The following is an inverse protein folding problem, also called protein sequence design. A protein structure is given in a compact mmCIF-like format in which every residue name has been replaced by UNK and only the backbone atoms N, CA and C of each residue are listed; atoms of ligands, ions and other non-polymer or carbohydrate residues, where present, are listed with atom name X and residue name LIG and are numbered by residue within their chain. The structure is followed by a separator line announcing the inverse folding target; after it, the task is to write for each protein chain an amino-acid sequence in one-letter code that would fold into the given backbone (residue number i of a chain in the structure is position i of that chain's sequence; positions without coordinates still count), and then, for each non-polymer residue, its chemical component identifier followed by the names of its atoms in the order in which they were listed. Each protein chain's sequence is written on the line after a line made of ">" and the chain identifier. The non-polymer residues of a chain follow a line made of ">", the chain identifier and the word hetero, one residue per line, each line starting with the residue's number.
data_IF_387303824062
#
_entry.id   IF_387303824062
#
_cell.length_a   1.000
_cell.length_b   1.000
_cell.length_c   1.000
_cell.angle_alpha   90.00
_cell.angle_beta   90.00
_cell.angle_gamma   90.00
#
_symmetry.space_group_name_H-M   'P 1'
#
loop_
_entity.id
_entity.type
_entity.pdbx_description
1 polymer ?
#
# COMPACT_ATOMS: atom_id res chain seq x y z
N UNK A 1 8.04 -28.51 -4.99
CA UNK A 1 7.79 -27.83 -5.93
C UNK A 1 7.15 -26.59 -5.52
N UNK A 2 7.62 -25.65 -5.20
CA UNK A 2 6.79 -24.30 -4.61
C UNK A 2 6.52 -23.25 -5.37
N UNK A 3 6.76 -23.93 -6.90
CA UNK A 3 6.99 -22.66 -8.30
C UNK A 3 5.29 -21.76 -8.45
N UNK A 4 4.70 -23.45 -8.37
CA UNK A 4 3.43 -23.01 -8.64
C UNK A 4 2.61 -21.80 -8.00
N UNK A 5 3.24 -21.47 -7.28
CA UNK A 5 2.18 -20.36 -6.30
C UNK A 5 2.64 -18.79 -6.84
N UNK A 6 3.87 -18.51 -7.77
CA UNK A 6 4.30 -17.57 -8.69
C UNK A 6 3.33 -17.62 -9.90
N UNK A 7 3.03 -18.95 -9.83
CA UNK A 7 1.66 -18.68 -11.40
C UNK A 7 0.14 -18.44 -10.88
N UNK A 8 -0.24 -18.13 -9.71
CA UNK A 8 -1.69 -18.40 -9.53
C UNK A 8 -1.95 -16.97 -10.32
N UNK A 9 -3.36 -17.14 -10.65
CA UNK A 9 -3.81 -15.90 -11.37
C UNK A 9 -3.99 -14.36 -10.65
N UNK A 10 -3.83 -14.31 -8.84
CA UNK A 10 -4.00 -13.43 -8.46
C UNK A 10 -2.56 -13.01 -8.36
N UNK A 11 -1.57 -13.62 -8.49
CA UNK A 11 -0.32 -13.41 -8.83
C UNK A 11 0.35 -12.71 -9.99
N UNK A 12 -0.48 -13.17 -11.02
CA UNK A 12 -0.34 -12.86 -12.26
C UNK A 12 -0.51 -11.30 -12.36
N UNK A 13 -1.77 -11.30 -11.77
CA UNK A 13 -2.43 -9.95 -11.59
C UNK A 13 -1.57 -9.01 -10.95
N UNK A 14 -1.14 -9.67 -9.70
CA UNK A 14 -0.01 -8.53 -9.00
C UNK A 14 1.33 -8.23 -9.72
N UNK A 15 1.69 -9.14 -10.84
CA UNK A 15 2.85 -8.63 -11.58
C UNK A 15 2.18 -7.26 -12.99
N UNK A 16 0.40 -7.61 -13.30
CA UNK A 16 0.46 -6.56 -13.96
C UNK A 16 0.71 -5.35 -13.38
N UNK A 17 -0.19 -5.75 -12.33
CA UNK A 17 -0.45 -4.29 -11.23
C UNK A 17 1.33 -3.80 -11.39
N UNK A 18 2.00 -4.39 -10.64
CA UNK A 18 3.08 -3.48 -10.57
C UNK A 18 3.87 -3.38 -12.20
N UNK A 19 4.11 -3.93 -13.10
CA UNK A 19 4.37 -2.94 -13.96
C UNK A 19 3.01 -1.93 -14.70
N UNK A 20 2.28 -1.97 -14.40
CA UNK A 20 1.06 -0.56 -14.79
C UNK A 20 1.67 0.63 -13.93
N UNK A 21 2.00 0.00 -12.15
CA UNK A 21 2.48 1.33 -11.88
C UNK A 21 3.92 1.76 -12.38
N UNK A 22 4.91 0.86 -12.88
CA UNK A 22 6.14 1.06 -13.16
C UNK A 22 5.60 2.46 -14.53
N UNK A 23 4.90 1.90 -15.51
CA UNK A 23 4.31 2.50 -16.58
C UNK A 23 3.70 4.21 -16.05
N UNK A 24 2.98 3.67 -15.55
CA UNK A 24 2.22 5.27 -14.90
C UNK A 24 3.84 6.07 -14.61
N UNK A 25 4.70 5.33 -13.62
CA UNK A 25 5.91 6.49 -13.43
C UNK A 25 6.32 7.34 -14.55
N UNK A 26 6.83 6.20 -15.32
CA UNK A 26 7.38 6.93 -16.66
C UNK A 26 6.56 8.16 -17.50
N UNK A 27 5.58 7.71 -17.02
CA UNK A 27 4.35 9.22 -17.91
C UNK A 27 4.19 10.08 -16.73
N UNK A 28 4.86 10.22 -15.51
CA UNK A 28 4.29 11.17 -14.49
C UNK A 28 4.55 12.92 -14.75
N UNK A 29 4.94 13.13 -15.71
CA UNK A 29 4.87 14.36 -17.00
C UNK A 29 4.19 14.92 -17.39
N UNK A 30 3.10 13.66 -17.94
CA UNK A 30 1.40 13.71 -18.31
C UNK A 30 0.23 13.50 -17.34
N UNK A 31 -0.16 14.12 -16.48
CA UNK A 31 -0.84 14.16 -15.48
C UNK A 31 -2.10 13.21 -15.33
N UNK A 32 -2.78 13.46 -16.78
CA UNK A 32 -4.12 12.10 -17.03
C UNK A 32 -3.60 11.02 -17.27
N UNK A 33 -2.46 10.84 -18.02
CA UNK A 33 -1.86 9.53 -18.22
C UNK A 33 -1.75 8.72 -17.10
N UNK A 34 -0.72 9.35 -16.26
CA UNK A 34 -0.74 8.87 -15.12
C UNK A 34 -1.31 8.79 -14.10
N UNK A 35 -2.28 9.31 -13.70
CA UNK A 35 -3.39 9.13 -13.36
C UNK A 35 -4.66 7.51 -13.41
N UNK A 36 -4.82 7.48 -14.87
CA UNK A 36 -5.27 6.74 -15.39
C UNK A 36 -4.64 5.31 -15.37
N UNK A 37 -3.52 5.40 -15.68
CA UNK A 37 -2.73 4.01 -15.05
C UNK A 37 -2.42 3.58 -14.22
N UNK A 38 -2.53 4.65 -13.16
CA UNK A 38 -2.34 4.29 -11.38
C UNK A 38 -3.74 4.17 -11.12
N UNK A 39 -4.52 4.77 -11.80
CA UNK A 39 -6.49 4.56 -11.25
C UNK A 39 -6.41 2.87 -11.84
N UNK A 40 -6.11 2.68 -12.79
CA UNK A 40 -6.34 1.52 -13.45
C UNK A 40 -5.35 0.04 -12.45
N UNK A 41 -4.02 0.18 -12.10
CA UNK A 41 -3.68 -0.36 -11.50
C UNK A 41 -3.59 -0.14 -9.56
N UNK A 42 -4.57 0.97 -9.30
CA UNK A 42 -5.69 0.66 -7.83
C UNK A 42 -6.92 -0.31 -7.70
N UNK A 43 -7.16 -0.16 -9.27
CA UNK A 43 -8.32 -0.70 -9.21
C UNK A 43 -8.46 -2.39 -9.36
N UNK A 44 -7.17 -2.68 -9.57
CA UNK A 44 -6.60 -4.41 -9.82
C UNK A 44 -6.42 -5.16 -8.68
N UNK A 45 -6.25 -3.96 -7.65
CA UNK A 45 -5.90 -4.39 -6.20
C UNK A 45 -7.38 -5.18 -5.73
N UNK A 46 -8.13 -4.53 -5.98
CA UNK A 46 -9.79 -5.09 -5.28
C UNK A 46 -9.83 -6.41 -5.99
N UNK A 47 -9.31 -7.02 -6.87
CA UNK A 47 -9.92 -7.80 -8.05
C UNK A 47 -8.91 -9.09 -7.74
N UNK A 48 -7.65 -8.89 -7.61
CA UNK A 48 -6.79 -9.95 -7.16
C UNK A 48 -6.94 -10.99 -6.19
N UNK A 49 -7.08 -10.07 -5.00
CA UNK A 49 -7.90 -10.27 -3.68
C UNK A 49 -9.34 -11.16 -3.51
N UNK A 50 -10.10 -10.46 -4.54
CA UNK A 50 -11.70 -11.62 -4.94
C UNK A 50 -11.02 -12.69 -5.90
N UNK A 51 -10.12 -12.39 -6.62
CA UNK A 51 -10.17 -13.55 -7.25
C UNK A 51 -9.71 -15.19 -6.89
N UNK A 52 -8.54 -14.48 -5.59
CA UNK A 52 -7.27 -15.07 -5.12
C UNK A 52 -8.84 -16.09 -3.93
N UNK A 53 -9.94 -15.68 -4.02
CA UNK A 53 -10.27 -16.40 -2.75
C UNK A 53 -11.66 -17.31 -3.85
N UNK A 54 -11.96 -16.83 -4.76
CA UNK A 54 -13.22 -17.50 -5.55
C UNK A 54 -12.54 -18.51 -6.27
N UNK A 55 -11.06 -18.71 -6.76
CA UNK A 55 -10.64 -19.76 -6.96
C UNK A 55 -9.40 -20.32 -5.80
N UNK A 56 -9.73 -19.97 -4.64
CA UNK A 56 -8.99 -20.38 -3.34
C UNK A 56 -7.58 -20.89 -3.77
N UNK A 57 -7.22 -19.66 -4.19
CA UNK A 57 -5.59 -19.31 -4.51
C UNK A 57 -4.79 -18.91 -3.72
N UNK A 58 -5.19 -18.92 -2.20
CA UNK A 58 -4.56 -17.65 -1.31
C UNK A 58 -3.44 -18.60 -1.04
N UNK A 59 -2.48 -17.48 -1.02
CA UNK A 59 -1.25 -17.88 -0.49
C UNK A 59 0.01 -16.78 0.41
N UNK A 60 0.57 -17.42 1.06
CA UNK A 60 1.24 -16.55 2.01
C UNK A 60 2.52 -15.69 1.57
N UNK A 61 2.64 -15.82 0.35
CA UNK A 61 3.93 -15.01 -0.89
C UNK A 61 3.00 -14.03 -1.24
N UNK A 62 1.20 -14.54 -1.97
CA UNK A 62 0.68 -13.46 -2.44
C UNK A 62 0.34 -12.99 -1.83
N UNK A 63 -0.17 -12.33 -0.47
CA UNK A 63 -0.51 -11.71 0.57
C UNK A 63 0.15 -10.80 0.83
N UNK A 64 1.87 -11.31 0.98
CA UNK A 64 3.11 -10.56 1.06
C UNK A 64 3.38 -9.53 -0.12
N UNK A 65 3.40 -9.47 -1.62
CA UNK A 65 3.62 -9.42 -2.56
C UNK A 65 2.85 -8.13 -2.92
N UNK A 66 1.30 -8.64 -2.15
CA UNK A 66 0.85 -7.79 -2.59
C UNK A 66 0.60 -5.98 -1.80
N UNK A 67 0.88 -6.34 -0.35
CA UNK A 67 1.64 -5.83 0.74
C UNK A 67 2.86 -5.12 -0.11
N UNK A 68 3.70 -5.32 -0.75
CA UNK A 68 4.89 -4.89 -1.44
C UNK A 68 4.23 -3.93 -2.22
N UNK A 69 3.72 -4.22 -3.15
CA UNK A 69 3.12 -3.41 -4.57
C UNK A 69 2.20 -1.99 -3.78
N UNK A 70 1.71 -2.47 -2.49
CA UNK A 70 1.11 -1.39 -2.45
C UNK A 70 2.00 0.16 -1.52
N UNK A 71 2.98 -0.70 -1.25
CA UNK A 71 4.43 -0.03 -0.49
C UNK A 71 4.92 1.01 -1.36
N UNK A 72 4.92 -0.18 -2.34
CA UNK A 72 5.66 0.68 -3.58
C UNK A 72 4.67 2.12 -4.11
N UNK A 73 3.57 1.32 -4.22
CA UNK A 73 2.37 2.25 -4.91
C UNK A 73 2.57 3.70 -4.18
N UNK A 74 2.43 3.16 -3.10
CA UNK A 74 2.13 4.76 -1.77
C UNK A 74 3.17 5.13 -1.72
N UNK A 75 4.41 4.88 -1.61
CA UNK A 75 5.48 5.69 -1.84
C UNK A 75 6.23 6.58 -3.22
N UNK A 76 5.49 5.78 -4.32
CA UNK A 76 5.51 6.78 -5.22
C UNK A 76 4.70 7.96 -5.57
N UNK A 77 3.38 7.50 -4.98
CA UNK A 77 2.77 9.06 -4.45
C UNK A 77 3.38 9.89 -3.43
N UNK A 78 3.79 9.72 -2.59
CA UNK A 78 4.45 10.54 -1.41
C UNK A 78 5.55 11.31 -2.08
N UNK A 79 6.78 10.72 -2.72
CA UNK A 79 7.36 11.47 -3.71
C UNK A 79 7.05 12.49 -4.50
N UNK A 80 6.03 12.66 -4.81
CA UNK A 80 5.13 13.64 -5.82
C UNK A 80 4.63 14.69 -4.65
N UNK A 81 3.77 13.98 -3.56
CA UNK A 81 2.93 15.11 -2.83
C UNK A 81 4.04 15.85 -2.20
N UNK A 82 4.80 15.39 -1.50
CA UNK A 82 5.40 16.16 -0.54
C UNK A 82 6.73 15.77 -0.15
N UNK A 83 7.63 16.74 0.21
CA UNK A 83 9.01 16.77 0.42
C UNK A 83 9.69 15.84 1.59
N UNK A 84 8.22 15.46 2.63
CA UNK A 84 8.82 14.85 3.79
C UNK A 84 8.32 12.95 3.04
N UNK A 85 7.99 13.10 1.83
CA UNK A 85 7.42 11.82 1.42
C UNK A 85 8.46 11.05 1.89
N UNK A 86 9.78 11.00 1.51
CA UNK A 86 11.28 10.38 2.04
C UNK A 86 10.91 9.52 3.07
N UNK A 87 11.20 10.27 4.14
CA UNK A 87 10.43 10.13 5.61
C UNK A 87 9.36 9.53 6.16
N UNK A 88 8.19 9.49 5.59
CA UNK A 88 7.13 8.70 5.49
C UNK A 88 7.29 7.30 5.11
N UNK A 89 7.95 7.07 4.05
CA UNK A 89 8.29 6.05 3.30
C UNK A 89 9.01 5.23 3.99
N UNK A 90 10.31 5.58 4.69
CA UNK A 90 11.36 5.04 5.46
C UNK A 90 10.38 4.58 6.84
N UNK A 91 9.36 4.71 7.56
CA UNK A 91 8.58 4.69 8.49
C UNK A 91 7.81 3.68 7.91
N UNK A 92 7.12 3.91 6.79
CA UNK A 92 6.13 2.97 6.33
C UNK A 92 6.95 1.19 6.05
N UNK A 93 7.95 1.26 6.15
CA UNK A 93 8.64 0.05 5.24
C UNK A 93 8.99 -0.10 6.54
N UNK A 94 10.07 0.63 7.49
CA UNK A 94 10.73 0.01 9.00
C UNK A 94 8.91 -0.45 9.91
N UNK A 95 7.81 -0.27 9.34
CA UNK A 95 6.95 -0.41 9.76
C UNK A 95 6.17 -2.07 9.34
N UNK A 96 6.84 -2.10 8.33
CA UNK A 96 6.44 -3.48 7.45
C UNK A 96 7.39 -4.54 7.98
N UNK A 97 9.00 -4.19 8.14
CA UNK A 97 9.64 -5.13 8.84
C UNK A 97 9.84 -5.46 9.78
N UNK A 98 9.33 -4.31 10.60
CA UNK A 98 9.20 -4.74 12.55
C UNK A 98 8.05 -6.02 12.43
N UNK A 99 7.29 -5.11 11.86
CA UNK A 99 5.83 -6.54 12.47
C UNK A 99 6.01 -8.05 11.52
N UNK A 100 6.76 -7.61 10.30
CA UNK A 100 7.56 -9.56 9.92
C UNK A 100 8.36 -10.07 10.49
N UNK A 101 9.32 -8.82 10.94
CA UNK A 101 10.15 -9.96 11.92
C UNK A 101 9.95 -10.26 13.24
N UNK A 102 8.50 -9.35 13.69
CA UNK A 102 7.60 -10.47 14.99
C UNK A 102 6.58 -11.37 14.64
N UNK A 103 6.51 -11.61 13.58
CA UNK A 103 5.19 -13.05 13.24
C UNK A 103 4.19 -12.66 13.23
N UNK A 104 3.25 -14.26 13.34
CA UNK A 104 1.93 -13.80 13.66
C UNK A 104 1.05 -13.03 14.83
N UNK A 105 2.17 -13.39 15.93
CA UNK A 105 1.52 -12.25 17.00
C UNK A 105 2.30 -10.92 17.16
N UNK A 106 2.16 -10.26 16.18
CA UNK A 106 2.67 -8.96 16.36
C UNK A 106 1.58 -7.86 16.86
N UNK A 107 0.38 -8.20 16.77
CA UNK A 107 -0.65 -7.51 17.78
C UNK A 107 -0.77 -7.46 18.51
N UNK A 108 -0.03 -8.24 19.48
CA UNK A 108 0.04 -8.62 20.93
C UNK A 108 1.24 -7.85 21.51
N UNK A 109 1.02 -6.64 22.33
CA UNK A 109 1.47 -5.85 22.93
C UNK A 109 2.62 -6.76 24.23
N UNK A 110 4.33 -6.75 24.36
CA UNK A 110 4.71 -7.43 25.12
C UNK A 110 4.51 -6.80 27.13
N UNK A 111 4.40 -7.37 28.07
CA UNK A 111 4.23 -6.80 29.07
C UNK A 111 5.42 -5.61 29.57
N UNK A 112 6.67 -5.79 29.23
CA UNK A 112 7.63 -4.53 29.26
C UNK A 112 7.24 -3.64 28.60
N UNK A 113 6.53 -3.42 27.55
CA UNK A 113 6.44 -2.53 26.17
C UNK A 113 5.99 -0.99 27.13
N UNK A 114 6.48 -0.14 26.63
CA UNK A 114 5.50 1.41 27.58
C UNK A 114 4.14 2.07 27.07
N UNK A 115 3.37 2.22 28.39
CA UNK A 115 2.17 2.56 28.04
C UNK A 115 1.42 2.85 26.69
N UNK A 116 2.28 3.74 26.35
CA UNK A 116 2.06 4.80 24.95
C UNK A 116 1.37 3.40 23.58
N UNK A 117 3.16 2.74 23.58
CA UNK A 117 3.04 1.77 22.78
C UNK A 117 1.88 0.71 22.89
N UNK A 118 1.31 0.12 24.03
CA UNK A 118 0.31 -0.54 24.61
C UNK A 118 -1.34 0.10 23.84
N UNK A 119 -1.18 1.42 24.11
CA UNK A 119 -2.76 2.36 23.67
C UNK A 119 -2.41 1.88 22.13
N UNK A 120 -1.41 2.68 21.59
CA UNK A 120 -1.24 2.13 19.93
C UNK A 120 -1.43 1.15 19.42
N UNK A 121 -1.20 -0.10 20.08
CA UNK A 121 -1.41 -1.48 19.44
C UNK A 121 -2.53 -2.08 19.89
N UNK A 122 -3.46 -1.20 20.85
CA UNK A 122 -4.87 -1.78 21.18
C UNK A 122 -5.89 -1.24 20.50
N UNK A 123 -5.58 0.39 19.67
CA UNK A 123 -6.08 0.30 18.95
C UNK A 123 -6.05 0.43 17.27
N UNK A 124 -4.97 -0.32 16.76
CA UNK A 124 -4.60 -0.95 15.69
C UNK A 124 -4.89 -2.54 15.80
N UNK A 125 -5.40 -3.08 16.92
CA UNK A 125 -5.83 -4.87 17.43
C UNK A 125 -7.71 -4.32 16.67
N UNK A 126 -8.19 -2.92 17.56
CA UNK A 126 -9.76 -2.66 17.03
C UNK A 126 -10.03 -2.48 16.10
N UNK A 127 -8.84 -2.00 14.81
CA UNK A 127 -9.49 -1.71 13.30
C UNK A 127 -9.36 -2.92 12.91
N UNK A 128 -8.71 -3.54 13.22
CA UNK A 128 -8.62 -5.17 12.79
C UNK A 128 -7.51 -5.11 11.29
N UNK A 129 -6.74 -4.11 10.74
CA UNK A 129 -5.90 -3.75 9.76
C UNK A 129 -4.66 -3.28 10.60
N UNK A 130 -3.80 -3.53 9.16
CA UNK A 130 -2.23 -3.24 9.48
C UNK A 130 -2.10 -1.62 9.66
N UNK A 131 -1.31 -1.17 10.39
CA UNK A 131 -0.64 0.28 10.99
C UNK A 131 -0.18 1.03 9.34
N UNK A 132 0.25 0.53 8.74
CA UNK A 132 0.65 0.28 7.25
C UNK A 132 -1.15 1.12 6.37
N UNK A 133 -1.99 0.19 6.49
CA UNK A 133 -3.10 1.23 6.08
C UNK A 133 -4.04 2.26 6.81
N UNK A 134 -3.32 2.42 7.94
CA UNK A 134 -3.73 3.82 8.14
C UNK A 134 -3.00 5.29 7.09
N UNK A 135 -2.38 4.62 7.24
CA UNK A 135 -1.34 5.81 6.47
C UNK A 135 -1.75 6.13 5.30
N UNK A 136 -2.37 4.85 4.71
CA UNK A 136 -3.16 5.37 3.15
C UNK A 136 -4.18 6.13 3.64
N UNK A 137 -4.94 6.07 4.57
CA UNK A 137 -6.21 7.34 4.47
C UNK A 137 -5.85 8.49 4.36
N UNK A 138 -4.63 8.91 5.15
CA UNK A 138 -3.85 9.81 5.64
C UNK A 138 -3.40 10.33 4.33
N UNK A 139 -2.81 9.54 3.06
CA UNK A 139 -2.49 9.65 2.17
C UNK A 139 -3.82 10.81 1.12
N UNK A 140 -4.62 9.91 0.92
CA UNK A 140 -6.04 10.30 -0.05
C UNK A 140 -6.44 11.82 0.87
N UNK A 141 -6.49 12.09 1.97
CA UNK A 141 -6.40 13.47 2.90
C UNK A 141 -5.63 13.93 1.94
N UNK A 142 -4.47 14.21 1.66
CA UNK A 142 -3.01 15.12 0.99
C UNK A 142 -3.10 15.08 -0.25
N UNK A 143 -3.78 14.33 -1.14
CA UNK A 143 -4.32 14.23 -2.52
C UNK A 143 -5.23 14.96 -2.87
N UNK A 144 -6.28 14.87 -1.62
CA UNK A 144 -7.84 15.63 -2.25
C UNK A 144 -7.40 17.49 -1.83
N UNK A 145 -6.34 17.41 -0.99
CA UNK A 145 -5.95 18.87 -0.26
C UNK A 145 -5.44 19.68 -1.95
N UNK A 146 -4.46 19.10 -1.90
CA UNK A 146 -3.28 18.92 -3.66
C UNK A 146 -4.14 19.26 -4.68
N UNK A 147 -5.19 18.15 -5.22
CA UNK A 147 -6.08 18.30 -6.23
C UNK A 147 -6.81 19.64 -6.16
N UNK A 148 -7.40 19.79 -4.93
CA UNK A 148 -8.08 21.08 -4.69
C UNK A 148 -7.29 22.66 -4.84
N UNK A 149 -6.15 22.74 -4.64
CA UNK A 149 -5.02 23.66 -5.16
C UNK A 149 -4.81 23.87 -6.19
N UNK A 150 -4.80 22.87 -6.84
CA UNK A 150 -4.45 22.76 -8.17
C UNK A 150 -5.49 23.34 -9.46
N UNK A 151 -6.60 23.18 -8.84
CA UNK A 151 -7.90 23.29 -9.81
C UNK A 151 -8.16 24.51 -9.16
N UNK A 152 -8.31 25.38 -7.98
CA UNK A 152 -8.11 26.49 -7.48
C UNK A 152 -6.87 27.66 -8.40
N UNK A 153 -5.87 27.08 -9.24
CA UNK A 153 -5.10 28.12 -10.10
C UNK A 153 -5.49 27.56 -11.61
N UNK A 154 -6.51 26.63 -12.04
CA UNK A 154 -6.70 26.35 -13.25
C UNK A 154 -7.63 27.58 -13.76
N UNK A 155 -8.39 28.11 -12.39
CA UNK A 155 -10.00 28.70 -12.21
C UNK A 155 -9.08 30.49 -12.25
N UNK A 156 -8.81 30.80 -12.51
CA UNK A 156 -7.40 32.21 -13.02
C UNK A 156 -6.94 32.47 -14.09
#
# INVERSE_FOLDING_TARGET
>A
MGYEVLLFVPNIIGYIRLLLLIVSLIFYSKPLLFLSLYGISVLFDGFDGFLARKLNQTSAFGAWFDVVIDLVSRGALWCFLSKWGYFVIAVEWLTFVATHCRGPDWKIPDEDFPTICKMVMAQVKQINRQPISSFFLFQLFFIQQHIKHLLFQVKK
#
